data_IF_805603051805
#
_entry.id   IF_805603051805
#
_cell.length_a   1.000
_cell.length_b   1.000
_cell.length_c   1.000
_cell.angle_alpha   90.00
_cell.angle_beta   90.00
_cell.angle_gamma   90.00
#
_symmetry.space_group_name_H-M   'P 1'
#
loop_
_entity.id
_entity.type
_entity.pdbx_description
1 polymer ?
#
# COMPACT_ATOMS: atom_id res chain seq x y z
N UNK A 1 -5.71 31.99 22.87
CA UNK A 1 -6.01 31.57 22.12
C UNK A 1 -4.54 31.57 20.76
N UNK A 2 -4.05 30.22 20.96
CA UNK A 2 -3.02 30.62 20.44
C UNK A 2 -2.74 29.74 18.62
N UNK A 3 -2.86 30.89 17.83
CA UNK A 3 -2.86 30.50 16.43
C UNK A 3 -1.92 29.44 16.10
N UNK A 4 -2.09 28.30 15.68
CA UNK A 4 -1.51 27.35 14.88
C UNK A 4 -1.37 27.85 13.87
N UNK A 5 -0.28 28.36 13.70
CA UNK A 5 0.61 28.56 12.14
C UNK A 5 1.07 27.07 11.38
N UNK A 6 1.05 27.14 10.03
CA UNK A 6 1.33 26.05 9.35
C UNK A 6 2.77 25.47 9.51
N UNK A 7 3.55 24.71 10.12
CA UNK A 7 4.80 24.54 10.15
C UNK A 7 6.02 24.55 8.90
N UNK A 8 5.31 24.27 8.24
CA UNK A 8 6.14 24.60 7.23
C UNK A 8 5.27 25.61 5.63
N UNK A 9 6.00 25.98 5.14
CA UNK A 9 5.55 27.11 4.13
C UNK A 9 4.94 26.70 2.89
N UNK A 10 5.70 25.11 2.45
CA UNK A 10 5.24 24.20 1.45
C UNK A 10 5.50 22.85 1.61
N UNK A 11 4.54 22.01 0.79
CA UNK A 11 5.07 20.72 1.16
C UNK A 11 6.66 20.23 0.84
N UNK A 12 7.33 20.39 -0.06
CA UNK A 12 8.67 20.33 -0.17
C UNK A 12 9.54 20.18 1.01
N UNK A 13 9.67 21.54 1.73
CA UNK A 13 9.63 20.90 3.21
C UNK A 13 9.91 20.70 3.97
N UNK A 14 8.42 19.78 3.89
CA UNK A 14 8.09 18.60 4.52
C UNK A 14 9.02 17.42 4.63
N UNK A 15 8.61 17.12 2.99
CA UNK A 15 9.58 16.18 1.93
C UNK A 15 10.71 15.45 2.75
N UNK A 16 11.56 17.04 2.91
CA UNK A 16 12.88 17.33 3.17
C UNK A 16 13.55 17.11 4.66
N UNK A 17 12.40 17.78 5.40
CA UNK A 17 12.59 16.86 6.71
C UNK A 17 12.68 15.50 6.99
N UNK A 18 11.35 14.67 6.71
CA UNK A 18 11.02 13.89 6.16
C UNK A 18 11.68 12.83 6.17
N UNK A 19 12.37 12.88 5.12
CA UNK A 19 13.80 12.08 4.31
C UNK A 19 15.32 12.30 5.13
N UNK A 20 15.80 13.91 6.22
CA UNK A 20 16.32 13.89 7.20
C UNK A 20 15.94 12.91 8.17
N UNK A 21 14.78 12.78 8.70
CA UNK A 21 14.61 11.71 9.87
C UNK A 21 14.75 10.29 9.99
N UNK A 22 14.32 10.41 7.87
CA UNK A 22 14.26 8.24 7.55
C UNK A 22 15.81 8.29 7.76
N UNK A 23 17.00 8.91 7.63
CA UNK A 23 18.18 8.64 6.80
C UNK A 23 19.06 9.30 7.67
N UNK A 24 19.94 8.39 8.26
CA UNK A 24 21.04 8.87 9.12
C UNK A 24 22.13 9.35 8.59
N UNK A 25 22.91 10.53 9.02
CA UNK A 25 24.19 10.75 8.55
C UNK A 25 24.34 11.55 7.15
N UNK A 26 25.25 11.83 6.62
CA UNK A 26 25.77 13.05 5.89
C UNK A 26 25.35 12.60 4.54
N UNK A 27 24.11 13.18 3.56
CA UNK A 27 23.97 13.25 2.22
C UNK A 27 24.55 14.81 1.25
N UNK A 28 25.17 13.77 0.34
CA UNK A 28 25.36 14.77 -0.59
C UNK A 28 24.53 15.54 -1.65
N UNK A 29 24.69 16.80 -1.70
CA UNK A 29 23.59 17.90 -2.54
C UNK A 29 23.22 17.39 -3.64
N UNK A 30 23.96 16.01 -4.48
CA UNK A 30 23.99 15.49 -6.09
C UNK A 30 22.80 14.15 -5.41
N UNK A 31 22.78 13.71 -4.54
CA UNK A 31 21.63 12.74 -3.84
C UNK A 31 20.45 13.12 -3.45
N UNK A 32 20.57 14.63 -2.92
CA UNK A 32 19.17 15.32 -2.34
C UNK A 32 18.44 15.96 -3.69
N UNK A 33 19.73 16.61 -4.51
CA UNK A 33 18.71 17.26 -6.12
C UNK A 33 17.96 15.94 -6.89
N UNK A 34 19.00 15.12 -7.11
CA UNK A 34 17.94 14.13 -7.97
C UNK A 34 16.99 13.59 -7.15
N UNK A 35 17.09 13.36 -6.22
CA UNK A 35 15.58 12.15 -5.19
C UNK A 35 14.49 13.75 -5.45
N UNK A 36 14.62 15.04 -4.91
CA UNK A 36 13.42 15.92 -5.16
C UNK A 36 13.15 16.52 -6.33
N UNK A 37 14.44 16.02 -7.28
CA UNK A 37 14.02 16.87 -9.02
C UNK A 37 14.75 18.31 -8.82
N UNK A 38 15.14 18.53 -7.83
CA UNK A 38 15.43 20.46 -7.78
C UNK A 38 16.88 20.81 -8.03
N UNK A 39 17.00 22.08 -8.35
CA UNK A 39 18.20 22.68 -8.81
C UNK A 39 18.94 22.98 -7.32
N UNK A 40 20.01 22.65 -7.64
CA UNK A 40 21.34 23.47 -6.33
C UNK A 40 20.56 24.23 -5.36
N UNK A 41 20.43 25.37 -6.48
CA UNK A 41 19.76 26.79 -5.85
C UNK A 41 18.77 26.55 -4.82
N UNK A 42 17.90 25.67 -5.49
CA UNK A 42 16.53 25.81 -4.66
C UNK A 42 16.37 24.34 -3.38
N UNK A 43 17.63 23.83 -3.66
CA UNK A 43 17.71 23.06 -2.42
C UNK A 43 18.31 23.97 -1.29
N UNK A 44 19.62 24.76 -1.51
CA UNK A 44 19.82 25.48 -0.24
C UNK A 44 18.94 26.35 0.06
N UNK A 45 18.11 26.99 -1.30
CA UNK A 45 17.07 27.72 -0.53
C UNK A 45 15.96 26.65 0.24
N UNK A 46 15.72 25.76 0.01
CA UNK A 46 14.77 24.85 0.92
C UNK A 46 15.40 24.63 2.24
N UNK A 47 16.82 24.44 2.37
CA UNK A 47 17.47 24.05 3.39
C UNK A 47 17.66 25.14 4.59
N UNK A 48 17.77 26.64 3.75
CA UNK A 48 17.65 27.37 4.35
C UNK A 48 16.05 28.07 5.20
N UNK A 49 15.36 28.37 4.37
CA UNK A 49 13.98 28.13 4.81
C UNK A 49 13.10 27.16 5.85
N UNK A 50 13.92 25.38 5.88
CA UNK A 50 13.54 24.44 6.72
C UNK A 50 14.26 24.61 7.95
N UNK A 51 15.50 25.21 8.06
CA UNK A 51 16.25 25.48 9.48
C UNK A 51 15.72 27.14 10.05
N UNK A 52 14.72 27.76 9.68
CA UNK A 52 14.31 28.55 10.14
C UNK A 52 13.14 28.06 11.04
N UNK A 53 12.72 27.51 10.58
CA UNK A 53 11.35 26.37 10.65
C UNK A 53 11.73 25.65 12.18
N UNK A 54 13.15 25.15 11.97
CA UNK A 54 13.98 24.00 12.87
C UNK A 54 14.13 24.71 14.42
N UNK A 55 14.34 26.12 14.18
CA UNK A 55 15.12 27.12 14.90
C UNK A 55 14.62 27.20 16.51
N UNK A 56 12.52 26.58 16.06
CA UNK A 56 12.04 26.42 17.08
C UNK A 56 12.59 25.09 18.56
N UNK A 57 13.29 23.77 17.78
CA UNK A 57 13.20 22.50 18.02
C UNK A 57 14.61 22.25 18.02
N UNK A 58 15.52 22.83 19.00
CA UNK A 58 16.80 22.69 18.86
C UNK A 58 17.52 21.02 17.64
N UNK A 59 16.72 21.64 16.92
CA UNK A 59 17.16 20.94 15.69
C UNK A 59 17.90 21.89 14.27
N UNK A 60 18.86 21.50 13.23
CA UNK A 60 19.66 21.93 12.17
C UNK A 60 19.63 21.28 11.24
N UNK A 61 19.42 21.51 10.12
CA UNK A 61 20.57 20.84 9.03
C UNK A 61 21.77 21.64 8.64
N UNK A 62 22.33 20.67 9.20
CA UNK A 62 23.92 20.99 8.97
C UNK A 62 24.67 21.10 7.69
N UNK A 63 25.83 21.60 7.45
CA UNK A 63 26.38 21.53 6.21
C UNK A 63 27.95 21.06 6.54
N UNK A 64 28.35 19.78 6.06
CA UNK A 64 29.65 19.41 6.38
C UNK A 64 30.66 19.41 4.87
N UNK A 65 31.95 19.86 4.93
CA UNK A 65 32.06 19.98 3.81
C UNK A 65 33.09 18.53 3.12
N UNK A 66 32.58 18.47 1.89
CA UNK A 66 33.17 16.97 1.43
C UNK A 66 32.08 15.71 1.71
N UNK A 67 31.29 15.96 3.13
CA UNK A 67 30.08 14.84 3.08
C UNK A 67 28.69 15.57 2.65
N UNK A 68 28.46 16.58 2.77
CA UNK A 68 27.29 16.94 1.97
C UNK A 68 26.12 17.42 3.69
N UNK A 69 24.58 17.45 3.53
CA UNK A 69 24.04 17.71 4.47
C UNK A 69 23.57 16.96 5.63
N UNK A 70 23.54 17.07 6.97
CA UNK A 70 22.88 16.00 7.45
C UNK A 70 21.76 16.94 9.06
N UNK A 71 20.78 15.79 9.36
CA UNK A 71 20.31 16.29 10.26
C UNK A 71 21.17 16.80 11.63
N UNK A 72 20.96 17.49 12.32
CA UNK A 72 21.77 17.45 14.18
C UNK A 72 20.16 17.66 14.54
N UNK A 73 20.35 16.91 15.89
CA UNK A 73 19.38 16.85 17.05
C UNK A 73 19.78 17.21 18.35
N UNK A 74 19.85 17.96 19.15
CA UNK A 74 20.54 18.11 20.58
C UNK A 74 20.07 17.52 21.56
N UNK A 75 18.66 17.31 21.63
CA UNK A 75 17.55 16.33 22.20
C UNK A 75 16.87 15.05 21.98
N UNK A 76 16.88 13.81 22.27
CA UNK A 76 16.22 12.99 21.54
C UNK A 76 14.83 13.23 21.76
N UNK A 77 14.33 13.43 22.63
CA UNK A 77 13.17 13.99 22.17
C UNK A 77 12.24 14.90 21.52
N UNK A 78 13.41 16.00 21.00
CA UNK A 78 13.25 16.54 20.02
C UNK A 78 12.81 15.50 18.75
N UNK A 79 13.45 14.72 18.41
CA UNK A 79 13.13 13.70 17.12
C UNK A 79 11.46 13.14 17.37
N UNK A 80 11.16 12.13 18.08
CA UNK A 80 10.51 11.80 18.79
C UNK A 80 8.85 13.21 18.13
N UNK A 81 9.36 14.40 18.92
CA UNK A 81 8.30 15.28 18.81
C UNK A 81 8.40 15.93 17.11
N UNK A 82 9.64 15.80 16.56
CA UNK A 82 9.29 16.86 15.11
C UNK A 82 8.78 15.51 13.99
N UNK A 83 8.77 13.81 14.17
CA UNK A 83 8.72 12.84 13.72
C UNK A 83 7.22 13.22 14.40
N UNK A 84 6.53 13.13 15.36
CA UNK A 84 4.96 13.42 15.33
C UNK A 84 4.21 14.97 14.69
N UNK A 85 4.89 15.70 14.73
CA UNK A 85 4.44 17.17 14.27
C UNK A 85 4.45 16.86 12.40
N UNK A 86 5.27 16.28 11.98
CA UNK A 86 5.18 15.53 10.18
C UNK A 86 3.99 14.66 10.06
N UNK A 87 3.65 13.83 11.28
CA UNK A 87 2.27 12.85 11.24
C UNK A 87 1.20 13.77 11.51
N UNK A 88 1.15 14.96 12.29
CA UNK A 88 -0.03 15.67 12.79
C UNK A 88 -0.33 16.42 11.50
N UNK A 89 0.66 17.11 10.65
CA UNK A 89 0.82 17.66 9.45
C UNK A 89 -0.27 17.00 7.97
N UNK A 90 0.15 15.27 8.12
CA UNK A 90 -0.61 14.70 7.25
C UNK A 90 -1.77 14.60 8.06
N UNK A 91 -2.63 14.52 8.95
CA UNK A 91 -3.72 14.22 9.67
C UNK A 91 -4.35 15.76 9.33
N UNK A 92 -4.32 16.48 8.98
CA UNK A 92 -4.69 18.10 8.49
C UNK A 92 -4.84 18.36 6.98
N UNK A 93 -4.34 16.85 6.15
CA UNK A 93 -4.39 16.74 4.90
C UNK A 93 -5.71 16.26 4.69
N UNK A 94 -7.03 16.13 4.54
CA UNK A 94 -8.49 16.41 4.08
C UNK A 94 -7.98 17.36 3.06
N UNK A 95 -7.00 18.12 2.42
CA UNK A 95 -6.71 18.92 2.04
C UNK A 95 -7.10 18.95 0.43
N UNK A 96 -6.79 17.80 0.01
CA UNK A 96 -6.96 17.58 -1.68
C UNK A 96 -8.53 16.47 -1.81
N UNK A 97 -9.50 17.07 -3.19
CA UNK A 97 -10.63 16.51 -3.59
C UNK A 97 -10.48 15.04 -2.82
N UNK A 98 -9.45 14.02 -3.67
CA UNK A 98 -9.07 12.68 -3.67
C UNK A 98 -9.25 11.94 -2.69
N UNK A 99 -8.24 12.65 -1.34
CA UNK A 99 -8.41 12.67 0.27
C UNK A 99 -9.60 12.20 0.74
N UNK A 100 -10.67 13.53 0.31
CA UNK A 100 -11.90 13.81 1.12
C UNK A 100 -12.77 12.54 0.69
N UNK A 101 -12.77 12.27 -0.36
CA UNK A 101 -13.31 11.10 -1.59
C UNK A 101 -12.98 9.74 -0.58
N UNK A 102 -11.23 9.49 -0.35
CA UNK A 102 -11.14 7.98 -0.24
C UNK A 102 -11.66 8.47 1.24
N UNK A 103 -11.19 9.08 1.89
CA UNK A 103 -12.16 9.03 3.35
C UNK A 103 -13.53 9.04 3.43
N UNK A 104 -14.52 9.59 2.53
CA UNK A 104 -16.32 9.35 2.60
C UNK A 104 -16.21 7.77 2.30
N UNK A 105 -15.62 7.00 1.15
CA UNK A 105 -15.75 5.92 0.54
C UNK A 105 -15.59 5.08 2.08
N UNK A 106 -14.71 4.94 2.75
CA UNK A 106 -13.94 4.39 3.48
C UNK A 106 -15.70 4.34 4.43
N UNK A 107 -15.38 5.57 5.05
CA UNK A 107 -16.59 5.47 6.05
C UNK A 107 -18.04 4.85 6.05
N UNK A 108 -18.39 5.15 4.68
CA UNK A 108 -19.73 4.50 3.93
C UNK A 108 -19.38 2.91 3.62
N UNK A 109 -18.27 2.76 3.87
CA UNK A 109 -17.84 1.09 3.72
C UNK A 109 -17.71 0.22 4.79
N UNK A 110 -17.77 1.47 6.36
CA UNK A 110 -17.88 1.22 7.77
C UNK A 110 -19.13 0.87 7.97
N UNK A 111 -20.19 1.87 7.59
CA UNK A 111 -21.12 2.13 8.27
C UNK A 111 -22.58 1.14 8.32
N UNK A 112 -22.91 1.08 9.10
CA UNK A 112 -24.34 0.25 8.77
C UNK A 112 -25.57 0.62 8.56
N UNK A 113 -25.71 1.79 8.66
CA UNK A 113 -26.60 2.69 8.29
C UNK A 113 -26.73 3.75 7.19
N UNK A 114 -27.93 4.19 6.93
CA UNK A 114 -27.71 5.31 5.88
C UNK A 114 -26.96 6.50 6.28
N UNK A 115 -25.86 7.38 5.60
CA UNK A 115 -25.17 8.62 5.54
C UNK A 115 -26.52 9.48 5.07
N UNK A 116 -26.57 10.74 5.74
CA UNK A 116 -26.98 11.65 4.90
C UNK A 116 -25.62 13.05 3.99
N UNK A 117 -26.62 13.11 3.57
CA UNK A 117 -25.09 14.64 2.90
C UNK A 117 -24.76 14.98 3.95
N UNK A 118 -25.74 16.04 4.70
CA UNK A 118 -25.30 17.00 5.35
C UNK A 118 -23.89 15.98 6.43
N UNK A 119 -23.94 14.99 6.90
CA UNK A 119 -23.58 14.30 8.04
C UNK A 119 -21.87 14.28 6.83
N UNK A 120 -21.98 13.98 5.92
CA UNK A 120 -21.19 13.40 4.90
C UNK A 120 -20.72 14.87 4.67
N UNK A 121 -21.15 15.64 4.75
CA UNK A 121 -20.66 17.31 4.43
C UNK A 121 -19.90 17.79 5.97
N UNK A 122 -20.41 17.78 6.80
CA UNK A 122 -19.75 18.18 8.15
C UNK A 122 -18.45 17.09 8.24
N UNK A 123 -18.65 15.30 8.09
CA UNK A 123 -17.53 15.00 8.26
C UNK A 123 -15.79 15.18 7.37
N UNK A 124 -16.67 15.99 6.35
CA UNK A 124 -15.13 16.16 5.55
C UNK A 124 -14.82 17.94 5.35
N UNK A 125 -15.73 18.59 6.30
CA UNK A 125 -15.87 19.82 6.30
C UNK A 125 -15.97 20.59 4.74
N UNK A 126 -17.17 20.30 4.31
CA UNK A 126 -17.41 20.51 3.17
C UNK A 126 -18.98 21.29 2.67
N UNK A 127 -19.38 21.96 1.71
CA UNK A 127 -20.66 22.26 1.25
C UNK A 127 -21.54 21.26 0.70
N UNK A 128 -22.75 20.79 0.71
CA UNK A 128 -23.63 20.03 0.59
C UNK A 128 -23.50 19.73 -1.20
N UNK A 129 -23.52 20.80 -1.55
CA UNK A 129 -22.74 20.86 -3.22
C UNK A 129 -21.22 20.24 -3.62
N UNK A 130 -20.79 20.34 -2.85
CA UNK A 130 -19.40 19.75 -3.04
C UNK A 130 -19.67 18.08 -3.07
N UNK A 131 -20.71 17.75 -2.05
CA UNK A 131 -20.51 16.26 -1.75
C UNK A 131 -21.23 16.13 -2.68
N UNK A 132 -22.37 16.33 -3.19
CA UNK A 132 -23.28 16.15 -4.66
C UNK A 132 -22.17 15.69 -6.22
N UNK A 133 -20.77 16.39 -5.93
CA UNK A 133 -20.02 16.33 -6.98
C UNK A 133 -19.02 14.75 -6.56
N UNK A 134 -18.76 14.80 -5.02
CA UNK A 134 -18.00 13.84 -4.70
C UNK A 134 -18.61 12.31 -5.15
N UNK A 135 -20.29 12.17 -4.94
CA UNK A 135 -20.94 11.42 -4.57
C UNK A 135 -20.65 10.56 -5.99
N UNK A 136 -20.70 11.45 -7.31
CA UNK A 136 -20.34 11.11 -8.87
C UNK A 136 -18.94 10.31 -9.06
N UNK A 137 -18.06 10.76 -8.61
CA UNK A 137 -16.92 10.51 -8.30
C UNK A 137 -16.93 8.90 -7.59
N UNK A 138 -17.48 9.06 -6.61
CA UNK A 138 -17.69 8.28 -5.75
C UNK A 138 -18.50 6.36 -5.52
N UNK A 139 -19.35 6.97 -6.70
CA UNK A 139 -20.04 5.63 -7.30
C UNK A 139 -19.41 5.61 -9.00
N UNK A 140 -18.19 6.50 -9.57
CA UNK A 140 -17.30 5.45 -10.22
C UNK A 140 -16.29 4.32 -9.62
N UNK A 141 -16.16 5.15 -8.27
CA UNK A 141 -14.86 4.11 -7.83
C UNK A 141 -15.25 2.72 -7.83
N UNK A 142 -16.49 2.93 -6.36
CA UNK A 142 -17.10 1.55 -6.27
C UNK A 142 -17.63 0.73 -7.57
N UNK A 143 -17.83 1.49 -8.49
CA UNK A 143 -18.06 0.55 -9.56
C UNK A 143 -17.52 -0.58 -10.08
N UNK A 144 -16.15 -0.08 -9.84
CA UNK A 144 -14.45 -1.00 -10.04
C UNK A 144 -14.00 -2.09 -9.44
N UNK A 145 -15.23 -2.02 -8.21
CA UNK A 145 -14.97 -3.30 -7.14
C UNK A 145 -16.32 -3.71 -7.12
N UNK A 146 -17.19 -3.56 -8.01
CA UNK A 146 -18.70 -3.99 -7.90
C UNK A 146 -19.53 -3.56 -6.68
N UNK A 147 -19.24 -2.75 -6.14
CA UNK A 147 -20.02 -1.97 -5.36
C UNK A 147 -21.23 -1.27 -5.98
N UNK A 148 -22.16 -0.92 -5.28
CA UNK A 148 -22.87 0.27 -5.63
C UNK A 148 -23.33 0.86 -4.65
N UNK A 149 -23.36 2.26 -4.98
CA UNK A 149 -23.89 3.07 -3.81
C UNK A 149 -25.51 3.46 -3.98
N UNK A 150 -26.12 2.46 -3.22
CA UNK A 150 -27.67 2.69 -2.91
C UNK A 150 -28.13 4.34 -2.21
N UNK A 151 -28.97 4.53 -3.24
CA UNK A 151 -29.91 6.07 -2.64
C UNK A 151 -31.12 5.76 -1.30
N UNK A 152 -31.66 5.79 -0.61
CA UNK A 152 -32.65 5.99 0.31
C UNK A 152 -33.57 7.44 0.13
N UNK A 153 -34.42 7.86 -0.41
CA UNK A 153 -35.40 9.13 -0.26
C UNK A 153 -35.09 9.59 1.65
N UNK A 154 -34.99 10.58 2.18
CA UNK A 154 -35.03 10.84 3.62
C UNK A 154 -34.43 10.43 4.50
N UNK A 155 -33.25 9.30 4.22
CA UNK A 155 -32.13 8.34 4.46
C UNK A 155 -30.88 8.46 4.05
N UNK A 156 -30.64 8.90 3.00
CA UNK A 156 -29.03 9.29 2.54
C UNK A 156 -28.70 7.87 1.52
N UNK A 157 -27.25 7.85 1.65
CA UNK A 157 -26.98 6.73 1.05
C UNK A 157 -26.22 5.55 1.87
N UNK A 158 -25.77 4.26 1.63
CA UNK A 158 -25.16 3.07 1.80
C UNK A 158 -24.51 2.93 0.82
N UNK A 159 -23.58 2.01 0.69
CA UNK A 159 -22.90 0.72 0.01
C UNK A 159 -22.92 -0.43 0.08
N UNK A 160 -23.51 -0.43 -0.80
CA UNK A 160 -23.74 -2.54 -1.36
C UNK A 160 -23.00 -3.24 -2.02
N UNK A 161 -22.59 -4.29 -1.54
CA UNK A 161 -21.71 -5.48 -2.53
C UNK A 161 -21.40 -6.56 -1.44
N UNK A 162 -20.67 -7.42 -2.49
CA UNK A 162 -19.94 -8.15 -1.37
C UNK A 162 -18.87 -8.20 -0.33
N UNK A 163 -18.70 -8.66 0.45
CA UNK A 163 -17.76 -8.10 2.11
C UNK A 163 -16.42 -8.18 1.47
N UNK A 164 -16.14 -9.15 0.39
CA UNK A 164 -14.88 -9.01 0.17
C UNK A 164 -14.46 -8.24 -1.04
N UNK A 165 -15.15 -7.46 -1.89
CA UNK A 165 -15.76 -6.69 -2.66
C UNK A 165 -14.87 -5.25 -1.65
N UNK A 166 -15.77 -5.12 -0.63
CA UNK A 166 -15.78 -4.05 -0.08
C UNK A 166 -14.10 -3.80 0.90
N UNK A 167 -13.45 -4.86 1.26
CA UNK A 167 -12.45 -5.16 1.99
C UNK A 167 -11.35 -4.70 1.09
N UNK A 168 -11.73 -5.58 -0.49
CA UNK A 168 -10.66 -5.25 -1.64
C UNK A 168 -10.50 -3.35 -2.04
N UNK A 169 -11.63 -2.62 -1.63
CA UNK A 169 -11.70 -1.54 -2.11
C UNK A 169 -11.27 -0.63 -1.21
N UNK A 170 -11.12 -1.19 0.18
CA UNK A 170 -10.22 -0.85 1.51
C UNK A 170 -9.28 -0.56 1.23
N UNK A 171 -8.28 -1.64 1.16
CA UNK A 171 -7.21 -2.23 1.16
C UNK A 171 -6.38 -1.20 -0.06
N UNK A 172 -6.82 -1.42 -1.17
CA UNK A 172 -6.90 -0.28 -2.45
C UNK A 172 -6.64 1.09 -2.11
N UNK A 173 -7.52 1.55 -1.38
CA UNK A 173 -7.64 3.10 -1.11
C UNK A 173 -6.29 3.46 0.07
N UNK A 174 -6.27 2.36 1.35
CA UNK A 174 -5.04 2.93 1.66
C UNK A 174 -3.73 2.27 1.48
N UNK A 175 -3.53 1.74 0.14
CA UNK A 175 -2.27 1.65 -0.25
C UNK A 175 -1.83 2.33 -1.40
N UNK A 176 -3.10 3.52 -1.82
CA UNK A 176 -2.70 4.18 -3.05
C UNK A 176 -1.51 5.05 -3.07
N UNK A 177 -1.08 5.29 -1.83
CA UNK A 177 -0.36 6.59 -1.63
C UNK A 177 1.29 6.37 -1.17
N UNK A 178 1.65 4.89 -1.61
CA UNK A 178 2.71 4.19 -0.78
C UNK A 178 4.29 4.79 -2.00
N UNK A 179 4.68 5.67 -1.78
CA UNK A 179 5.82 6.13 -2.53
C UNK A 179 7.17 5.45 -1.60
N UNK A 180 6.76 5.36 -0.29
CA UNK A 180 8.12 4.49 0.73
C UNK A 180 8.35 3.34 0.41
N UNK A 181 9.36 2.85 0.30
CA UNK A 181 9.69 1.45 0.44
C UNK A 181 10.18 0.44 1.51
N UNK A 182 9.97 1.35 2.44
CA UNK A 182 10.17 1.05 4.10
C UNK A 182 8.98 0.07 4.65
N UNK A 183 9.19 -0.79 5.18
CA UNK A 183 8.31 -1.59 5.84
C UNK A 183 7.77 -0.90 7.20
N UNK A 184 6.65 0.00 7.23
CA UNK A 184 5.61 1.02 7.75
C UNK A 184 4.66 0.88 7.77
N UNK A 185 4.02 1.19 8.92
CA UNK A 185 2.46 1.25 8.45
C UNK A 185 2.37 2.63 8.30
N UNK A 186 1.18 3.03 7.38
CA UNK A 186 1.01 4.70 7.69
C UNK A 186 -0.07 4.95 8.43
N UNK A 187 -0.23 6.51 8.99
CA UNK A 187 -1.24 6.56 9.97
C UNK A 187 -2.50 6.44 9.43
N UNK A 188 -3.06 6.44 8.32
CA UNK A 188 -4.22 5.97 7.60
C UNK A 188 -4.34 4.87 7.69
N UNK A 189 -3.42 4.10 7.32
CA UNK A 189 -3.79 2.51 8.09
C UNK A 189 -4.02 2.63 9.54
N UNK A 190 -2.83 2.79 10.54
CA UNK A 190 -3.04 2.52 11.83
C UNK A 190 -4.28 3.27 12.30
N UNK A 191 -4.53 3.94 12.02
CA UNK A 191 -5.90 4.93 12.64
C UNK A 191 -7.20 4.03 12.36
N UNK A 192 -7.29 3.84 10.40
CA UNK A 192 -8.43 2.86 10.47
C UNK A 192 -8.45 1.26 11.19
N UNK A 193 -7.37 0.61 11.55
CA UNK A 193 -7.08 -0.63 12.15
C UNK A 193 -6.87 -0.64 13.80
N UNK A 194 -6.87 1.01 14.14
CA UNK A 194 -6.65 1.04 15.60
C UNK A 194 -7.46 -0.06 16.50
N UNK A 195 -8.26 -0.37 15.91
CA UNK A 195 -9.07 -1.52 17.16
C UNK A 195 -7.84 -3.31 17.15
N UNK A 196 -6.43 -2.74 16.24
CA UNK A 196 -6.03 -4.11 16.13
C UNK A 196 -4.74 -3.53 16.11
N UNK A 197 -3.28 -4.78 16.65
CA UNK A 197 -1.99 -4.07 16.58
C UNK A 197 -1.23 -4.49 15.60
N UNK A 198 -1.36 -3.66 14.76
CA UNK A 198 -0.76 -4.10 13.39
C UNK A 198 0.71 -5.00 13.62
N UNK A 199 1.41 -4.10 14.46
CA UNK A 199 2.94 -5.02 14.56
C UNK A 199 3.00 -6.34 15.73
N UNK A 200 2.17 -6.50 16.28
CA UNK A 200 1.82 -7.60 16.85
C UNK A 200 1.21 -8.62 15.78
N UNK A 201 0.54 -8.05 14.65
CA UNK A 201 0.42 -9.23 13.81
C UNK A 201 1.50 -9.69 12.69
N UNK A 202 2.46 -8.25 12.53
CA UNK A 202 3.77 -8.85 11.79
C UNK A 202 4.71 -9.61 12.14
N UNK A 203 4.81 -9.34 13.28
CA UNK A 203 5.55 -10.18 14.59
C UNK A 203 5.22 -11.83 13.96
N UNK A 204 3.62 -11.81 14.18
CA UNK A 204 3.31 -13.71 14.07
C UNK A 204 3.51 -13.90 13.44
N UNK A 205 3.44 -13.23 11.97
CA UNK A 205 3.55 -13.49 10.19
C UNK A 205 4.83 -13.93 10.13
N UNK A 206 5.62 -12.89 10.52
CA UNK A 206 6.97 -12.84 10.36
C UNK A 206 7.88 -14.38 10.85
N UNK A 207 7.43 -14.24 12.36
CA UNK A 207 7.78 -15.80 12.95
C UNK A 207 7.53 -17.04 12.20
N UNK A 208 6.05 -17.21 11.58
CA UNK A 208 5.81 -18.17 11.47
C UNK A 208 6.29 -18.37 9.68
N UNK A 209 6.88 -16.98 9.09
CA UNK A 209 7.32 -17.51 7.80
C UNK A 209 8.75 -17.75 7.65
N UNK A 210 9.18 -16.93 9.18
CA UNK A 210 10.87 -17.70 9.29
C UNK A 210 10.59 -19.20 9.46
N UNK A 211 9.81 -19.95 10.50
CA UNK A 211 10.01 -21.12 10.66
C UNK A 211 9.30 -22.27 9.58
N UNK A 212 8.73 -21.32 8.51
CA UNK A 212 8.30 -22.25 7.38
C UNK A 212 9.02 -22.06 6.57
N UNK A 213 9.90 -21.38 6.34
CA UNK A 213 11.24 -21.26 5.15
C UNK A 213 10.09 -20.38 4.21
N UNK A 214 9.13 -19.57 4.60
CA UNK A 214 8.42 -18.76 2.98
C UNK A 214 9.22 -17.56 3.23
N UNK A 215 9.05 -17.24 1.99
CA UNK A 215 9.58 -15.51 1.43
C UNK A 215 8.82 -14.47 0.89
N UNK A 216 8.86 -13.71 1.29
CA UNK A 216 7.75 -12.02 0.98
C UNK A 216 8.80 -11.56 0.50
N UNK A 217 8.70 -10.48 -0.11
CA UNK A 217 8.66 -9.08 -0.20
C UNK A 217 8.01 -8.20 0.37
N UNK A 218 8.80 -7.38 0.60
CA UNK A 218 8.33 -6.34 1.96
C UNK A 218 6.97 -5.40 1.62
N UNK A 219 6.71 -5.39 0.44
CA UNK A 219 5.18 -5.10 -0.50
C UNK A 219 4.22 -6.28 0.22
N UNK A 220 4.34 -7.35 -0.25
CA UNK A 220 3.46 -8.44 -0.45
C UNK A 220 3.31 -8.85 0.89
N UNK A 221 4.00 -8.76 2.19
CA UNK A 221 4.27 -8.88 3.38
C UNK A 221 3.49 -8.06 4.24
N UNK A 222 3.51 -6.65 3.99
CA UNK A 222 2.00 -5.76 4.12
C UNK A 222 1.64 -5.89 3.75
N UNK A 223 0.82 -6.60 2.41
CA UNK A 223 -0.56 -5.91 2.21
C UNK A 223 -1.06 -7.37 2.87
N UNK A 224 -0.13 -8.62 2.60
CA UNK A 224 -0.85 -9.89 3.65
C UNK A 224 -1.01 -9.22 5.04
N UNK A 225 -0.30 -8.52 5.96
CA UNK A 225 -0.85 -7.99 6.98
C UNK A 225 -1.86 -7.37 7.13
N UNK A 226 -2.30 -6.08 6.61
CA UNK A 226 -3.14 -5.74 6.26
C UNK A 226 -4.24 -6.37 5.64
N UNK A 227 -4.44 -7.15 5.23
CA UNK A 227 -5.70 -8.37 5.00
C UNK A 227 -5.88 -9.15 6.37
N UNK A 228 -5.42 -9.51 6.59
CA UNK A 228 -5.48 -10.23 8.06
C UNK A 228 -5.93 -9.00 9.53
N UNK A 229 -5.22 -8.06 9.19
CA UNK A 229 -5.83 -6.78 10.27
C UNK A 229 -7.21 -6.43 9.87
N UNK A 230 -8.05 -5.82 8.51
CA UNK A 230 -9.02 -5.74 7.99
C UNK A 230 -9.79 -7.11 8.35
N UNK A 231 -9.67 -8.44 8.04
CA UNK A 231 -10.48 -9.29 8.49
C UNK A 231 -10.60 -9.38 10.19
N UNK A 232 -9.98 -9.08 10.92
CA UNK A 232 -10.10 -9.08 12.65
C UNK A 232 -10.72 -8.01 12.73
N UNK A 233 -10.45 -6.98 12.00
CA UNK A 233 -11.28 -5.27 12.23
C UNK A 233 -12.50 -5.70 11.67
N UNK A 234 -12.99 -5.92 10.71
CA UNK A 234 -14.35 -6.68 10.38
C UNK A 234 -14.95 -7.53 11.35
N UNK A 235 -14.28 -8.26 11.25
CA UNK A 235 -15.33 -9.35 12.38
C UNK A 235 -15.70 -8.46 13.67
N UNK A 236 -14.92 -8.28 14.44
CA UNK A 236 -15.21 -7.17 15.86
C UNK A 236 -16.29 -6.23 15.29
N UNK A 237 -16.59 -5.75 13.76
CA UNK A 237 -17.82 -5.14 13.91
C UNK A 237 -19.42 -5.96 13.23
N UNK A 238 -18.91 -7.12 13.30
CA UNK A 238 -20.09 -8.60 13.06
C UNK A 238 -20.48 -8.21 11.56
N UNK A 239 -19.20 -8.23 10.56
CA UNK A 239 -19.47 -8.09 9.16
C UNK A 239 -18.52 -9.09 8.18
N UNK A 240 -18.68 -10.43 8.83
CA UNK A 240 -17.78 -11.59 8.49
C UNK A 240 -18.12 -11.53 6.82
N UNK A 241 -16.64 -12.00 5.91
CA UNK A 241 -17.32 -12.68 4.77
C UNK A 241 -18.28 -13.81 4.75
N UNK A 242 -19.30 -13.92 4.02
CA UNK A 242 -20.66 -14.84 4.44
C UNK A 242 -19.89 -15.86 3.06
N UNK A 243 -19.41 -15.52 2.00
CA UNK A 243 -19.33 -16.14 0.73
C UNK A 243 -17.65 -16.24 0.55
N UNK A 244 -17.00 -17.00 0.27
CA UNK A 244 -15.40 -17.26 -0.49
C UNK A 244 -14.99 -18.28 -0.60
N UNK A 245 -15.24 -18.73 -1.85
CA UNK A 245 -14.86 -20.10 -2.28
C UNK A 245 -13.49 -19.80 -2.83
N UNK A 246 -12.44 -21.26 -2.02
CA UNK A 246 -11.24 -21.11 -2.83
C UNK A 246 -11.23 -22.36 -3.24
N UNK A 247 -9.69 -22.95 -4.59
CA UNK A 247 -9.66 -24.21 -4.58
C UNK A 247 -9.36 -25.18 -3.27
N UNK A 248 -9.79 -26.39 -2.97
CA UNK A 248 -9.20 -27.24 -2.06
C UNK A 248 -7.83 -27.64 -2.22
N UNK A 249 -7.09 -26.85 -1.08
CA UNK A 249 -5.89 -27.21 -0.93
C UNK A 249 -5.46 -27.83 0.84
N UNK A 250 -5.26 -28.47 0.53
CA UNK A 250 -5.51 -29.64 2.10
C UNK A 250 -3.88 -29.57 2.85
N UNK A 251 -3.18 -29.43 1.81
CA UNK A 251 -1.39 -28.97 2.47
C UNK A 251 -1.15 -27.67 2.81
N UNK A 252 -2.24 -26.33 2.02
CA UNK A 252 -1.79 -25.14 2.26
C UNK A 252 -2.61 -24.79 3.69
N UNK A 253 -3.72 -25.50 4.15
CA UNK A 253 -4.67 -25.18 5.21
C UNK A 253 -3.99 -25.94 6.17
N UNK A 254 -3.37 -27.01 6.06
CA UNK A 254 -2.37 -27.99 7.33
C UNK A 254 -1.24 -26.81 7.74
N UNK A 255 -0.81 -26.31 6.33
CA UNK A 255 0.54 -25.28 6.52
C UNK A 255 -0.33 -23.84 7.65
N UNK A 256 -1.29 -23.58 6.91
CA UNK A 256 -1.72 -22.14 7.62
C UNK A 256 -2.64 -22.33 9.19
N UNK A 257 -2.83 -23.52 9.02
CA UNK A 257 -3.73 -23.51 10.61
C UNK A 257 -3.55 -22.88 11.79
N UNK A 258 -1.78 -23.41 11.84
CA UNK A 258 -0.70 -23.26 13.51
C UNK A 258 -0.76 -21.31 13.21
N UNK A 259 -0.81 -20.74 12.18
CA UNK A 259 -0.87 -19.30 12.34
C UNK A 259 -2.37 -18.72 12.14
N UNK A 260 -3.16 -19.62 12.36
CA UNK A 260 -4.43 -18.68 12.54
C UNK A 260 -4.78 -19.15 13.88
N UNK A 261 -4.33 -19.75 14.25
CA UNK A 261 -4.84 -20.25 15.40
C UNK A 261 -4.00 -19.25 16.91
N UNK A 262 -3.11 -19.13 16.33
CA UNK A 262 -2.04 -18.31 17.04
C UNK A 262 -3.04 -16.65 16.90
N UNK A 263 -3.47 -16.45 15.43
CA UNK A 263 -3.74 -14.95 15.46
C UNK A 263 -5.21 -15.00 16.22
N UNK A 264 -6.26 -16.05 16.02
CA UNK A 264 -7.21 -16.63 16.73
C UNK A 264 -7.34 -16.43 18.40
N UNK A 265 -6.30 -16.70 18.64
CA UNK A 265 -5.85 -16.71 20.23
C UNK A 265 -5.61 -15.05 20.66
N UNK A 266 -4.83 -14.66 20.58
CA UNK A 266 -3.99 -13.75 20.63
C UNK A 266 -4.66 -12.07 20.01
N UNK A 267 -5.91 -12.08 19.03
CA UNK A 267 -6.96 -11.39 19.13
C UNK A 267 -8.17 -11.76 19.88
N UNK A 268 -8.43 -12.78 20.04
CA UNK A 268 -9.48 -13.37 20.67
C UNK A 268 -11.25 -13.35 19.54
N UNK A 269 -10.86 -13.44 18.39
CA UNK A 269 -11.59 -13.97 17.33
C UNK A 269 -11.64 -14.94 17.03
N UNK A 270 -12.70 -15.84 16.16
CA UNK A 270 -13.31 -17.11 15.50
C UNK A 270 -13.10 -16.65 13.95
N UNK A 271 -12.34 -17.29 13.10
CA UNK A 271 -12.43 -17.15 11.87
C UNK A 271 -13.39 -18.16 11.07
N UNK A 272 -14.28 -17.90 10.22
CA UNK A 272 -14.94 -18.32 9.55
C UNK A 272 -14.46 -19.33 8.65
N UNK A 273 -14.80 -20.28 8.22
CA UNK A 273 -14.48 -21.10 7.10
C UNK A 273 -14.13 -20.61 5.92
N UNK A 274 -14.81 -19.21 5.43
CA UNK A 274 -14.75 -17.89 4.15
C UNK A 274 -13.87 -17.03 4.79
N UNK A 275 -13.56 -16.80 5.92
CA UNK A 275 -12.44 -15.86 6.55
C UNK A 275 -11.00 -16.83 6.31
N UNK A 276 -10.84 -18.05 7.08
CA UNK A 276 -9.59 -18.44 6.33
C UNK A 276 -9.40 -19.10 4.68
N UNK A 277 -10.67 -18.90 4.24
CA UNK A 277 -10.44 -19.16 2.66
C UNK A 277 -9.83 -17.67 2.38
N UNK A 278 -10.37 -16.94 2.68
CA UNK A 278 -9.85 -14.98 2.12
C UNK A 278 -7.88 -15.30 2.72
N UNK A 279 -7.87 -15.29 4.01
CA UNK A 279 -6.72 -15.52 4.08
C UNK A 279 -5.40 -16.35 3.15
N UNK A 280 -5.90 -17.74 3.45
CA UNK A 280 -4.86 -18.69 2.72
C UNK A 280 -4.71 -18.69 1.00
N UNK A 281 -5.42 -17.43 0.20
CA UNK A 281 -5.87 -16.84 -0.73
C UNK A 281 -5.04 -15.50 -1.05
N UNK A 282 -5.19 -14.83 0.29
CA UNK A 282 -3.68 -13.56 0.32
C UNK A 282 -2.54 -14.28 0.23
N UNK A 283 -2.48 -15.57 0.97
CA UNK A 283 -0.82 -16.48 1.56
C UNK A 283 -0.23 -16.72 0.34
N UNK A 284 -1.18 -17.23 -0.48
CA UNK A 284 -1.20 -18.33 -1.99
C UNK A 284 -0.91 -17.91 -2.68
N UNK A 285 -1.16 -16.43 -2.76
CA UNK A 285 -1.10 -15.32 -4.29
C UNK A 285 0.39 -15.02 -3.86
N UNK A 286 1.34 -14.92 -3.12
CA UNK A 286 2.13 -14.20 -2.03
C UNK A 286 3.74 -15.32 -2.55
N UNK A 287 3.24 -16.75 -2.16
CA UNK A 287 4.01 -18.03 -1.75
C UNK A 287 3.92 -18.48 -3.78
N UNK A 288 5.35 -19.04 -4.01
CA UNK A 288 5.25 -19.67 -5.19
C UNK A 288 5.18 -20.98 -4.70
N UNK A 289 5.52 -21.49 -3.46
CA UNK A 289 5.80 -22.89 -3.61
C UNK A 289 4.69 -23.70 -2.47
N UNK A 290 3.99 -22.99 -2.94
CA UNK A 290 2.57 -23.87 -2.06
C UNK A 290 1.58 -24.35 -3.06
N UNK A 291 1.91 -24.37 -4.24
CA UNK A 291 0.96 -24.62 -5.06
C UNK A 291 1.76 -25.85 -6.05
N UNK A 292 1.07 -26.77 -6.53
CA UNK A 292 1.36 -27.98 -7.40
C UNK A 292 2.10 -27.60 -8.13
N UNK A 293 3.32 -27.52 -8.31
CA UNK A 293 4.76 -27.02 -9.01
C UNK A 293 4.50 -28.16 -10.14
N UNK A 294 3.90 -29.10 -9.81
CA UNK A 294 4.23 -30.08 -11.29
C UNK A 294 3.54 -29.71 -12.23
N UNK A 295 2.27 -28.72 -12.10
CA UNK A 295 1.21 -29.19 -13.89
C UNK A 295 1.43 -27.67 -14.49
N UNK A 296 2.08 -26.79 -13.69
CA UNK A 296 2.02 -25.58 -14.19
C UNK A 296 3.48 -25.01 -14.59
N UNK A 297 4.55 -25.71 -14.33
CA UNK A 297 6.12 -25.52 -14.20
C UNK A 297 6.55 -25.40 -15.77
N UNK A 298 6.10 -26.67 -16.12
CA UNK A 298 6.74 -26.81 -17.49
C UNK A 298 5.32 -25.82 -18.54
N UNK A 299 3.91 -25.13 -18.39
CA UNK A 299 3.78 -23.98 -19.40
C UNK A 299 4.00 -22.96 -18.84
N UNK A 300 4.86 -22.08 -17.42
CA UNK A 300 5.37 -21.41 -17.38
C UNK A 300 6.65 -21.19 -17.92
N UNK A 301 7.91 -22.10 -17.80
CA UNK A 301 8.57 -22.12 -18.54
C UNK A 301 8.40 -22.15 -20.41
N UNK A 302 7.70 -22.56 -20.73
CA UNK A 302 7.67 -22.89 -22.43
C UNK A 302 6.90 -21.23 -22.40
N UNK A 303 5.83 -20.52 -21.56
CA UNK A 303 5.90 -19.05 -21.90
C UNK A 303 6.97 -18.03 -22.02
N UNK A 304 8.03 -17.96 -20.66
CA UNK A 304 9.12 -16.91 -20.25
C UNK A 304 9.73 -17.81 -21.86
N UNK A 305 10.00 -19.17 -21.73
CA UNK A 305 11.08 -19.48 -23.02
C UNK A 305 10.56 -18.43 -24.26
N UNK A 306 9.24 -18.20 -24.66
CA UNK A 306 8.62 -17.82 -25.51
C UNK A 306 8.52 -16.33 -25.57
N UNK A 307 8.75 -15.04 -24.44
CA UNK A 307 8.67 -14.31 -24.16
C UNK A 307 9.84 -13.79 -24.62
N UNK A 308 11.34 -14.49 -23.76
CA UNK A 308 12.41 -14.38 -24.66
C UNK A 308 12.46 -14.36 -25.67
N UNK A 309 12.27 -15.22 -26.55
CA UNK A 309 12.26 -15.68 -27.71
C UNK A 309 11.93 -14.40 -28.77
N UNK A 310 10.69 -13.90 -28.41
CA UNK A 310 9.66 -13.38 -29.12
C UNK A 310 10.61 -11.49 -28.68
N UNK A 311 11.20 -11.44 -27.81
CA UNK A 311 12.32 -10.15 -27.67
C UNK A 311 13.61 -10.08 -28.54
N UNK A 312 14.17 -11.37 -28.51
CA UNK A 312 15.17 -11.39 -29.53
C UNK A 312 14.95 -11.51 -30.70
N UNK A 313 13.81 -12.50 -31.53
CA UNK A 313 13.18 -12.25 -32.84
C UNK A 313 12.84 -10.71 -33.58
N UNK A 314 12.27 -9.74 -32.00
CA UNK A 314 11.79 -8.58 -32.60
C UNK A 314 12.73 -7.56 -32.37
N UNK A 315 13.32 -7.69 -31.39
CA UNK A 315 14.43 -6.50 -31.33
C UNK A 315 15.76 -6.61 -31.17
N UNK A 316 16.52 -8.27 -31.50
CA UNK A 316 17.76 -8.28 -31.43
C UNK A 316 18.36 -8.67 -29.90
N UNK A 317 17.72 -8.95 -29.12
CA UNK A 317 18.19 -8.34 -27.63
C UNK A 317 18.20 -9.74 -26.65
N UNK A 318 19.14 -10.72 -27.05
CA UNK A 318 19.61 -11.90 -26.66
C UNK A 318 19.84 -12.07 -25.09
N UNK A 319 18.46 -12.43 -24.67
CA UNK A 319 18.43 -12.24 -22.92
C UNK A 319 18.09 -13.79 -23.00
N UNK A 320 18.04 -14.63 -23.58
CA UNK A 320 17.86 -16.66 -23.29
C UNK A 320 19.14 -16.66 -22.57
N UNK A 321 20.08 -16.20 -22.58
CA UNK A 321 21.56 -17.07 -21.49
C UNK A 321 21.41 -16.02 -19.83
N UNK A 322 20.69 -15.50 -20.18
CA UNK A 322 20.14 -14.75 -18.63
C UNK A 322 19.42 -15.71 -17.33
N UNK A 323 20.36 -16.65 -16.81
CA UNK A 323 19.42 -17.37 -15.60
C UNK A 323 18.92 -16.61 -14.66
N UNK A 324 19.15 -15.58 -14.46
CA UNK A 324 18.81 -14.37 -13.42
C UNK A 324 16.96 -14.41 -13.78
N UNK A 325 17.19 -13.69 -14.66
CA UNK A 325 16.17 -13.01 -15.38
C UNK A 325 15.09 -14.39 -15.97
N UNK A 326 15.35 -15.21 -16.33
CA UNK A 326 14.41 -16.66 -16.53
C UNK A 326 14.28 -16.71 -15.11
N UNK A 327 14.79 -16.94 -14.26
CA UNK A 327 14.29 -17.76 -12.70
C UNK A 327 13.29 -16.50 -12.43
N UNK A 328 14.03 -15.26 -11.66
CA UNK A 328 12.98 -14.12 -11.59
C UNK A 328 11.82 -13.57 -12.37
N UNK A 329 11.39 -13.93 -13.51
CA UNK A 329 10.66 -14.05 -14.42
C UNK A 329 9.24 -14.95 -14.48
N UNK A 330 10.23 -16.28 -14.48
CA UNK A 330 9.26 -17.61 -13.72
C UNK A 330 8.77 -17.45 -12.95
N UNK A 331 8.97 -17.37 -11.36
CA UNK A 331 8.82 -16.42 -10.43
C UNK A 331 7.97 -15.97 -10.10
N UNK A 332 8.06 -14.66 -11.00
CA UNK A 332 7.18 -13.41 -11.70
C UNK A 332 5.21 -14.05 -12.29
N UNK A 333 5.54 -14.59 -12.83
CA UNK A 333 4.60 -15.08 -13.53
C UNK A 333 4.01 -16.44 -13.01
N UNK A 334 4.07 -17.53 -11.96
CA UNK A 334 3.52 -18.23 -11.41
C UNK A 334 2.80 -17.06 -10.00
N UNK A 335 3.44 -15.77 -9.32
CA UNK A 335 2.85 -15.00 -8.76
C UNK A 335 1.48 -14.39 -9.03
N UNK A 336 1.60 -13.89 -10.85
CA UNK A 336 0.69 -13.08 -11.05
C UNK A 336 -0.64 -14.29 -11.66
N UNK A 337 -0.10 -15.93 -11.96
CA UNK A 337 -1.18 -16.61 -12.59
C UNK A 337 -2.18 -17.19 -11.31
N UNK A 338 -1.32 -17.43 -10.12
CA UNK A 338 -1.52 -17.86 -8.95
C UNK A 338 -2.92 -17.11 -8.65
N UNK A 339 -2.14 -15.28 -8.22
CA UNK A 339 -2.99 -14.45 -8.00
C UNK A 339 -4.59 -14.38 -8.48
N UNK A 340 -4.33 -14.30 -10.21
CA UNK A 340 -6.09 -14.87 -10.92
C UNK A 340 -6.44 -15.76 -10.80
N UNK A 341 -5.84 -16.86 -10.39
CA UNK A 341 -6.60 -18.37 -10.13
C UNK A 341 -7.27 -17.91 -9.02
N UNK A 342 -7.23 -17.09 -8.10
CA UNK A 342 -7.84 -16.97 -6.39
C UNK A 342 -8.44 -15.48 -6.67
N UNK A 343 -8.80 -15.31 -8.10
CA UNK A 343 -9.38 -13.82 -7.97
C UNK A 343 -8.81 -12.19 -7.64
N UNK A 344 -7.59 -12.78 -7.03
CA UNK A 344 -6.72 -11.50 -6.58
C UNK A 344 -6.43 -10.69 -7.76
N UNK A 345 -6.68 -8.95 -7.30
CA UNK A 345 -6.09 -8.04 -8.30
C UNK A 345 -5.03 -7.59 -7.81
N UNK A 346 -3.74 -8.11 -8.67
CA UNK A 346 -2.52 -7.72 -8.07
C UNK A 346 -2.30 -6.29 -8.93
N UNK A 347 -2.01 -4.76 -8.17
CA UNK A 347 -1.18 -3.97 -8.87
C UNK A 347 0.08 -3.45 -8.63
N UNK A 348 0.42 -3.28 -9.79
CA UNK A 348 2.17 -2.88 -9.40
C UNK A 348 2.21 -1.62 -9.31
N UNK A 349 2.71 -1.37 -7.97
CA UNK A 349 2.46 0.14 -7.49
C UNK A 349 3.84 0.79 -8.33
N UNK A 350 4.87 0.05 -9.06
CA UNK A 350 6.30 0.64 -9.83
C UNK A 350 5.38 0.73 -11.09
N UNK A 351 4.15 0.51 -11.74
CA UNK A 351 3.63 0.61 -13.39
C UNK A 351 3.94 2.17 -13.90
N UNK A 352 3.74 2.92 -13.02
CA UNK A 352 3.55 4.33 -13.97
C UNK A 352 5.36 5.33 -13.66
N UNK A 353 6.01 4.74 -12.86
CA UNK A 353 7.30 4.66 -12.86
C UNK A 353 8.25 4.08 -13.87
N UNK A 354 7.93 3.12 -14.10
CA UNK A 354 8.87 1.88 -14.76
C UNK A 354 8.09 2.47 -16.55
N UNK A 355 6.73 2.56 -16.59
CA UNK A 355 6.27 3.44 -18.15
C UNK A 355 7.06 4.00 -18.47
N UNK A 356 7.09 5.61 -17.21
CA UNK A 356 7.53 7.02 -17.62
C UNK A 356 9.09 7.28 -17.81
N UNK A 357 9.87 5.98 -17.27
CA UNK A 357 11.44 6.71 -16.78
C UNK A 357 11.79 5.05 -17.68
N UNK A 358 11.46 4.00 -17.70
CA UNK A 358 12.36 2.65 -18.80
C UNK A 358 11.07 2.90 -20.20
N UNK A 359 10.76 3.65 -20.88
CA UNK A 359 9.75 3.55 -21.68
C UNK A 359 10.03 2.47 -23.14
N UNK A 360 11.37 2.41 -23.38
CA UNK A 360 11.66 1.11 -24.33
C UNK A 360 11.43 -0.27 -23.78
N UNK A 361 12.26 -0.41 -22.14
CA UNK A 361 12.11 -1.89 -21.53
C UNK A 361 10.36 -1.59 -21.59
N UNK A 362 9.27 -0.89 -20.91
CA UNK A 362 8.17 -1.79 -21.08
C UNK A 362 8.02 -1.63 -22.20
N UNK A 363 7.89 -0.77 -23.20
CA UNK A 363 7.34 -1.62 -25.04
C UNK A 363 7.58 -2.35 -25.34
N UNK A 364 9.03 -2.72 -24.91
CA UNK A 364 9.31 -4.33 -25.68
C UNK A 364 8.52 -5.66 -24.33
N UNK A 365 8.68 -5.06 -23.35
CA UNK A 365 8.14 -5.99 -22.31
C UNK A 365 6.71 -6.42 -22.81
N UNK A 366 5.65 -5.29 -23.19
CA UNK A 366 4.35 -5.48 -23.27
C UNK A 366 4.15 -5.91 -24.31
N UNK A 367 4.86 -5.61 -25.77
CA UNK A 367 4.77 -6.18 -26.79
C UNK A 367 5.22 -7.89 -26.40
N UNK A 368 6.32 -8.40 -26.12
CA UNK A 368 6.88 -9.74 -26.09
C UNK A 368 5.94 -10.52 -25.60
N UNK A 369 5.20 -9.84 -24.82
CA UNK A 369 4.04 -10.30 -23.51
C UNK A 369 2.94 -11.05 -24.89
N UNK A 370 2.19 -9.46 -25.73
CA UNK A 370 1.25 -9.83 -26.19
C UNK A 370 1.40 -10.87 -27.48
N UNK A 371 2.58 -10.81 -27.63
CA UNK A 371 2.87 -11.74 -28.83
C UNK A 371 3.18 -13.39 -28.15
N UNK A 372 3.48 -13.60 -26.80
CA UNK A 372 3.65 -15.11 -26.13
C UNK A 372 2.74 -15.67 -25.65
N UNK A 373 1.19 -15.06 -25.88
CA UNK A 373 -0.14 -15.17 -25.17
C UNK A 373 -0.97 -14.97 -26.56
#
# INVERSE_FOLDING_TARGET
MRRWMRLFQYTRLQDLLDYFLSHQGYMSPSVLTRHFQISQRTLCSDIHNLNEELSGFDAQIIMKRSQGYALEIKEGQTRALLENMLVNEEEKQLDSADKRINHIIIKMLYANTYLTQDALADEVFVSINTIINYLKTIRLILSKYQLTLQTKANLGYIVTGEEADKRRCIIDLITTNYQHYEFRFSQEQTALLNHVNLEQIKDIVMEFNRKNDLHFSDYNLKNLILHIALSISRLLVAKPIEEYAIPEHEALRTLLEPLITEIELDFQVVFTANEKNYIYSHYVSNTNELLDAQKNTEYIHNLVANILDSIFESYHFDLRSDLILEHDLTHHLHSILNARYYHLNKKNPLLNTIRNNYILAFVISVTAIKLAF
#
